data_IF_577067362749
#
_entry.id   IF_577067362749
#
_cell.length_a   1.000
_cell.length_b   1.000
_cell.length_c   1.000
_cell.angle_alpha   90.00
_cell.angle_beta   90.00
_cell.angle_gamma   90.00
#
_symmetry.space_group_name_H-M   'P 1'
#
loop_
_entity.id
_entity.type
_entity.pdbx_description
1 polymer ?
#
# COMPACT_ATOMS: atom_id res chain seq x y z
N UNK A 1 6.29 3.52 -19.50
CA UNK A 1 5.07 4.54 -18.54
C UNK A 1 5.22 5.69 -18.16
N UNK A 2 4.84 6.28 -18.26
CA UNK A 2 4.56 7.57 -17.69
C UNK A 2 3.48 7.24 -16.81
N UNK A 3 3.64 8.09 -15.28
CA UNK A 3 2.25 8.43 -14.74
C UNK A 3 1.79 9.27 -15.12
N UNK A 4 0.33 8.92 -14.79
CA UNK A 4 -0.49 9.35 -15.84
C UNK A 4 -1.32 10.15 -14.07
N UNK A 5 -1.37 11.13 -13.46
CA UNK A 5 -1.40 11.88 -12.18
C UNK A 5 -3.21 12.54 -12.56
N UNK A 6 -3.77 12.42 -13.32
CA UNK A 6 -5.01 12.98 -13.48
C UNK A 6 -5.99 12.01 -13.46
N UNK A 7 -5.42 10.50 -13.23
CA UNK A 7 -6.52 10.19 -12.61
C UNK A 7 -7.13 10.09 -11.14
N UNK A 8 -6.16 10.70 -10.47
CA UNK A 8 -6.59 11.16 -9.32
C UNK A 8 -7.56 11.96 -9.06
N UNK A 9 -7.42 12.63 -10.03
CA UNK A 9 -8.75 14.09 -10.26
C UNK A 9 -10.02 13.18 -10.35
N UNK A 10 -10.18 11.77 -10.85
CA UNK A 10 -11.06 11.18 -10.88
C UNK A 10 -12.30 11.08 -9.28
N UNK A 11 -13.40 12.02 -9.25
CA UNK A 11 -14.07 11.21 -7.93
C UNK A 11 -14.08 9.63 -7.42
N UNK A 12 -13.76 9.84 -6.02
CA UNK A 12 -13.14 8.82 -5.32
C UNK A 12 -12.00 8.00 -4.99
N UNK A 13 -11.20 8.28 -6.60
CA UNK A 13 -10.02 7.79 -6.56
C UNK A 13 -9.08 8.05 -5.27
N UNK A 14 -9.28 8.93 -4.88
CA UNK A 14 -8.06 9.68 -4.13
C UNK A 14 -8.47 9.24 -2.65
N UNK A 15 -10.19 8.65 -2.56
CA UNK A 15 -10.65 8.23 -1.28
C UNK A 15 -10.57 6.40 -1.17
N UNK A 16 -10.41 6.04 -2.71
CA UNK A 16 -9.64 4.77 -2.48
C UNK A 16 -8.20 4.41 -1.99
N UNK A 17 -7.42 5.52 -2.29
CA UNK A 17 -5.88 5.62 -1.88
C UNK A 17 -6.05 5.38 -0.16
N UNK A 18 -6.66 6.60 -0.08
CA UNK A 18 -6.50 6.96 1.76
C UNK A 18 -7.53 5.66 2.53
N UNK A 19 -8.41 5.06 2.10
CA UNK A 19 -8.99 4.20 2.73
C UNK A 19 -7.83 2.45 2.29
N UNK A 20 -7.60 2.35 1.19
CA UNK A 20 -6.34 1.08 1.80
C UNK A 20 -5.04 1.25 2.11
N UNK A 21 -4.59 2.43 2.08
CA UNK A 21 -3.36 3.21 3.16
C UNK A 21 -3.75 2.55 4.16
N UNK A 22 -4.82 3.26 4.85
CA UNK A 22 -5.34 2.88 6.42
C UNK A 22 -5.30 1.97 6.95
N UNK A 23 -6.06 0.98 6.12
CA UNK A 23 -6.17 -0.48 6.32
C UNK A 23 -4.77 -1.32 6.00
N UNK A 24 -4.13 -0.94 5.54
CA UNK A 24 -2.49 -1.86 5.25
C UNK A 24 -1.93 -1.16 6.84
N UNK A 25 -2.21 -0.03 6.81
CA UNK A 25 -1.27 0.93 8.32
C UNK A 25 -1.50 0.17 9.45
N UNK A 26 -3.57 -0.18 10.04
CA UNK A 26 -3.49 -0.66 10.73
C UNK A 26 -3.46 -2.58 10.80
N UNK A 27 -3.37 -2.99 9.86
CA UNK A 27 -3.04 -4.39 9.66
C UNK A 27 -1.90 -4.32 10.20
N UNK A 28 -0.33 -3.78 9.96
CA UNK A 28 0.79 -3.65 10.23
C UNK A 28 1.02 -3.12 11.29
N UNK A 29 0.58 -2.19 12.09
CA UNK A 29 0.46 -1.68 12.96
C UNK A 29 1.57 -2.66 14.34
N UNK A 30 1.08 -3.40 14.07
CA UNK A 30 1.93 -4.22 15.81
C UNK A 30 2.87 -4.98 15.01
N UNK A 31 3.08 -5.30 13.71
CA UNK A 31 4.45 -5.72 13.22
C UNK A 31 5.82 -5.40 12.54
N UNK A 32 5.37 -4.12 12.39
CA UNK A 32 6.12 -3.19 12.11
C UNK A 32 5.98 -1.76 12.10
N UNK A 33 6.46 -1.33 13.20
CA UNK A 33 6.46 0.55 13.20
C UNK A 33 7.48 0.98 12.08
N UNK A 34 7.71 0.62 11.64
CA UNK A 34 8.34 1.00 9.79
C UNK A 34 6.93 1.37 8.67
N UNK A 35 5.94 1.05 9.36
CA UNK A 35 4.68 1.45 7.86
C UNK A 35 3.83 2.83 8.73
N UNK A 36 4.30 3.63 7.80
CA UNK A 36 3.70 5.06 8.61
C UNK A 36 2.16 5.08 7.46
N UNK A 37 1.50 5.63 8.09
CA UNK A 37 0.37 5.75 7.49
C UNK A 37 0.04 7.01 6.11
N UNK A 38 1.12 8.14 6.29
CA UNK A 38 1.24 8.72 5.51
C UNK A 38 2.27 8.53 3.96
N UNK A 39 3.06 8.05 4.26
CA UNK A 39 3.76 7.11 3.48
C UNK A 39 3.11 6.11 2.82
N UNK A 40 2.27 5.31 3.46
CA UNK A 40 1.47 4.72 2.49
C UNK A 40 0.52 5.12 2.05
N UNK A 41 -0.16 5.93 2.26
CA UNK A 41 -0.99 6.89 1.52
C UNK A 41 -0.55 7.71 0.42
N UNK A 42 0.87 8.28 0.38
CA UNK A 42 2.03 8.53 -1.06
C UNK A 42 1.92 7.28 -1.92
N UNK A 43 2.57 6.03 -1.44
CA UNK A 43 2.81 4.98 -1.97
C UNK A 43 1.27 4.76 -2.90
N UNK A 44 0.06 4.66 -2.46
CA UNK A 44 -1.00 4.77 -2.91
C UNK A 44 -1.36 5.22 -4.28
N UNK A 45 -1.11 6.75 -3.99
CA UNK A 45 -1.14 7.46 -5.19
C UNK A 45 -0.24 7.18 -6.26
N UNK A 46 1.15 6.83 -6.04
CA UNK A 46 1.95 6.71 -6.65
C UNK A 46 1.38 5.64 -7.44
N UNK A 47 0.73 4.37 -6.68
CA UNK A 47 0.59 3.17 -7.52
C UNK A 47 -0.27 3.48 -8.58
N UNK A 48 -1.68 4.43 -7.90
CA UNK A 48 -2.18 4.69 -9.08
C UNK A 48 -2.44 5.22 -10.24
N UNK A 49 -1.50 6.61 -9.86
CA UNK A 49 -1.28 7.21 -11.18
C UNK A 49 0.07 6.47 -11.79
N UNK A 50 0.92 5.57 -11.56
CA UNK A 50 1.27 4.85 -12.37
C UNK A 50 0.88 3.85 -13.49
N UNK A 51 -0.39 3.44 -12.71
CA UNK A 51 -1.22 2.14 -13.29
C UNK A 51 -2.32 3.05 -13.72
N UNK A 52 -2.01 4.09 -14.77
CA UNK A 52 -3.45 4.96 -14.94
C UNK A 52 -4.76 4.57 -15.94
N UNK A 53 -4.22 3.56 -16.67
CA UNK A 53 -4.84 2.47 -17.71
C UNK A 53 -5.83 1.53 -16.62
N UNK A 54 -5.38 1.27 -15.71
CA UNK A 54 -6.28 -0.07 -14.86
C UNK A 54 -7.22 1.01 -13.92
N UNK A 55 -6.69 2.18 -13.67
CA UNK A 55 -7.43 3.40 -12.84
C UNK A 55 -8.84 3.79 -14.00
N UNK A 56 -8.30 3.61 -15.05
CA UNK A 56 -9.41 4.18 -15.68
C UNK A 56 -10.27 2.79 -16.04
N UNK A 57 -9.81 1.46 -16.48
CA UNK A 57 -10.63 0.38 -16.37
C UNK A 57 -11.87 0.08 -15.33
N UNK A 58 -11.23 0.05 -14.01
CA UNK A 58 -12.41 -0.32 -12.71
C UNK A 58 -13.43 1.33 -12.97
N UNK A 59 -13.01 2.73 -13.14
CA UNK A 59 -14.11 3.64 -12.85
C UNK A 59 -15.21 3.43 -14.23
N UNK A 60 -14.72 3.13 -15.03
CA UNK A 60 -15.49 3.04 -16.20
C UNK A 60 -16.09 1.43 -16.40
N UNK A 61 -15.71 0.77 -15.58
CA UNK A 61 -16.10 -0.78 -15.86
C UNK A 61 -17.52 -0.92 -15.07
N UNK A 62 -17.30 -2.39 -14.59
CA UNK A 62 -18.50 -2.78 -13.71
C UNK A 62 -18.11 -3.07 -12.27
N UNK A 63 -17.19 -3.36 -11.95
CA UNK A 63 -16.07 -3.62 -10.50
C UNK A 63 -16.23 -2.14 -9.76
N UNK A 64 -16.38 -0.86 -10.59
CA UNK A 64 -15.90 0.47 -10.19
C UNK A 64 -14.94 0.57 -9.01
N UNK A 65 -15.13 1.37 -8.46
CA UNK A 65 -13.99 1.65 -7.35
C UNK A 65 -13.37 0.79 -6.19
N UNK A 66 -14.47 -0.16 -6.09
CA UNK A 66 -14.72 -1.14 -5.10
C UNK A 66 -13.83 -2.26 -5.33
N UNK A 67 -13.60 -2.72 -6.79
CA UNK A 67 -12.44 -3.17 -7.57
C UNK A 67 -10.82 -2.39 -7.51
N UNK A 68 -11.21 -1.41 -7.85
CA UNK A 68 -10.21 -0.76 -7.67
C UNK A 68 -9.05 -0.97 -6.37
N UNK A 69 -9.95 -0.97 -5.24
CA UNK A 69 -9.44 -0.46 -3.92
C UNK A 69 -8.83 -1.64 -3.33
N UNK A 70 -9.61 -3.00 -3.86
CA UNK A 70 -9.12 -4.50 -3.63
C UNK A 70 -8.06 -4.40 -4.53
N UNK A 71 -7.99 -3.82 -5.62
CA UNK A 71 -6.48 -4.62 -6.08
C UNK A 71 -5.52 -3.52 -5.74
N UNK A 72 -5.61 -2.23 -5.44
CA UNK A 72 -4.68 -1.86 -4.48
C UNK A 72 -4.58 -1.77 -3.25
N UNK A 73 -4.90 -2.46 -2.29
CA UNK A 73 -4.96 -3.40 -0.69
C UNK A 73 -3.87 -4.67 -1.73
N UNK A 74 -3.99 -5.28 -2.28
CA UNK A 74 -3.60 -6.33 -2.43
C UNK A 74 -1.77 -5.86 -3.18
N UNK A 75 -1.86 -4.65 -3.49
CA UNK A 75 -0.51 -3.74 -4.55
C UNK A 75 0.51 -3.72 -2.83
N UNK A 76 -0.05 -3.19 -2.09
CA UNK A 76 0.05 -2.39 -1.05
C UNK A 76 0.61 -3.56 0.12
N UNK A 77 0.02 -4.38 0.29
CA UNK A 77 -0.01 -5.45 0.89
C UNK A 77 1.50 -6.53 0.49
N UNK A 78 1.68 -6.94 -0.60
CA UNK A 78 2.69 -7.49 -1.82
C UNK A 78 4.06 -6.28 -1.50
N UNK A 79 3.30 -5.53 -1.35
CA UNK A 79 4.98 -4.24 -1.06
C UNK A 79 5.11 -4.31 0.26
N UNK A 80 4.47 -3.86 1.26
CA UNK A 80 4.75 -4.26 2.79
C UNK A 80 5.03 -5.48 3.45
N UNK A 81 4.41 -7.06 3.29
CA UNK A 81 4.55 -8.14 3.09
C UNK A 81 6.37 -8.86 3.66
N UNK A 82 6.91 -8.22 2.36
CA UNK A 82 8.45 -8.70 1.81
C UNK A 82 9.31 -7.47 3.37
N UNK A 83 8.81 -6.27 3.40
CA UNK A 83 9.18 -5.79 4.46
C UNK A 83 9.46 -5.93 6.15
N UNK A 84 7.92 -6.11 6.12
CA UNK A 84 7.55 -6.77 7.56
C UNK A 84 8.55 -8.30 8.14
N UNK A 85 8.57 -8.98 6.80
CA UNK A 85 9.44 -10.03 7.28
C UNK A 85 10.54 -10.10 7.57
N UNK A 86 11.41 -9.13 6.62
CA UNK A 86 12.64 -8.29 6.78
C UNK A 86 13.39 -8.15 8.24
N UNK A 87 12.05 -7.41 9.00
CA UNK A 87 12.09 -6.63 10.12
C UNK A 87 12.14 -7.38 10.93
N UNK A 88 11.52 -8.69 11.41
CA UNK A 88 10.96 -9.55 12.13
C UNK A 88 12.17 -10.23 12.39
N UNK A 89 12.91 -10.57 10.92
CA UNK A 89 14.15 -11.58 10.97
C UNK A 89 15.03 -10.52 11.54
N UNK A 90 15.35 -9.55 11.20
CA UNK A 90 16.25 -8.52 12.25
C UNK A 90 16.17 -8.49 13.14
N UNK A 91 14.79 -8.10 13.93
CA UNK A 91 14.86 -8.07 15.43
C UNK A 91 15.22 -9.45 15.96
N UNK A 92 14.94 -10.56 15.14
CA UNK A 92 15.39 -11.75 16.16
C UNK A 92 16.87 -12.08 16.18
N UNK A 93 17.60 -11.78 15.04
CA UNK A 93 18.79 -11.67 14.51
C UNK A 93 19.37 -10.74 15.92
N UNK A 94 19.05 -9.51 16.28
CA UNK A 94 19.46 -8.81 17.02
C UNK A 94 19.03 -9.46 18.85
N UNK A 95 18.10 -9.47 18.64
CA UNK A 95 17.75 -10.29 20.47
C UNK A 95 19.33 -11.78 20.03
N UNK A 96 19.11 -12.35 19.50
CA UNK A 96 19.68 -13.68 19.75
C UNK A 96 21.34 -13.20 19.90
N UNK A 97 21.64 -12.41 19.45
CA UNK A 97 23.12 -11.24 19.48
C UNK A 97 23.33 -10.95 21.12
N UNK A 98 22.29 -10.09 21.25
CA UNK A 98 22.01 -9.31 22.63
C UNK A 98 22.24 -10.63 23.98
N UNK A 99 21.69 -12.03 24.17
CA UNK A 99 21.38 -13.07 24.37
C UNK A 99 23.06 -13.55 25.04
N UNK A 100 23.77 -13.63 23.75
CA UNK A 100 25.37 -14.01 23.61
C UNK A 100 26.16 -13.67 23.91
N UNK A 101 25.67 -11.84 24.54
CA UNK A 101 27.05 -11.27 24.87
C UNK A 101 26.92 -11.31 26.58
#
# INVERSE_FOLDING_TARGET
MSADWTVLEIPGVEGVARKAAAKVASDYESVSGLVDKDDLHQEALILLATHGERVRRYVEGPDGLGGLYHDLLMDLINKVTPLAKRAIRTHSYEAVREASE
#
